data_IF_046943411365
#
_entry.id   IF_046943411365
#
_cell.length_a   1.000
_cell.length_b   1.000
_cell.length_c   1.000
_cell.angle_alpha   90.00
_cell.angle_beta   90.00
_cell.angle_gamma   90.00
#
_symmetry.space_group_name_H-M   'P 1'
#
loop_
_entity.id
_entity.type
_entity.pdbx_description
1 polymer ?
#
# COMPACT_ATOMS: atom_id res chain seq x y z
N UNK A 1 -93.96 7.17 20.30
CA UNK A 1 -92.77 7.41 19.58
C UNK A 1 -91.95 7.96 20.52
N UNK A 2 -90.78 6.94 20.80
CA UNK A 2 -89.94 6.86 21.53
C UNK A 2 -88.54 7.63 20.13
N UNK A 3 -88.38 9.20 20.62
CA UNK A 3 -87.20 9.67 19.84
C UNK A 3 -85.72 8.74 20.69
N UNK A 4 -84.88 7.64 19.82
CA UNK A 4 -83.78 7.15 20.59
C UNK A 4 -82.66 8.25 20.62
N UNK A 5 -81.93 8.02 21.66
CA UNK A 5 -81.08 9.41 22.04
C UNK A 5 -79.63 9.59 21.31
N UNK A 6 -79.97 10.39 20.18
CA UNK A 6 -78.87 9.99 18.51
C UNK A 6 -77.20 10.46 19.46
N UNK A 7 -77.56 11.79 20.85
CA UNK A 7 -76.21 11.70 21.03
C UNK A 7 -75.13 11.11 22.02
N UNK A 8 -75.29 10.12 22.39
CA UNK A 8 -74.51 9.28 23.28
C UNK A 8 -73.79 8.23 22.58
N UNK A 9 -74.45 8.09 21.24
CA UNK A 9 -73.60 7.06 19.89
C UNK A 9 -72.46 7.72 19.32
N UNK A 10 -72.94 8.94 19.64
CA UNK A 10 -71.68 9.84 18.60
C UNK A 10 -70.18 10.30 19.33
N UNK A 11 -71.16 10.43 20.82
CA UNK A 11 -69.54 10.64 21.99
C UNK A 11 -69.07 8.94 21.94
N UNK A 12 -68.95 7.97 21.63
CA UNK A 12 -68.64 6.67 22.23
C UNK A 12 -67.95 6.52 21.00
N UNK A 13 -68.21 6.73 19.81
CA UNK A 13 -67.99 6.49 18.33
C UNK A 13 -66.43 7.36 18.26
N UNK A 14 -66.43 8.57 18.95
CA UNK A 14 -65.11 9.39 18.45
C UNK A 14 -64.33 8.99 19.44
N UNK A 15 -64.57 8.75 20.78
CA UNK A 15 -64.05 8.46 21.76
C UNK A 15 -63.17 6.83 21.31
N UNK A 16 -64.19 5.83 20.90
CA UNK A 16 -63.13 4.82 20.22
C UNK A 16 -62.43 4.99 18.78
N UNK A 17 -62.57 6.10 18.36
CA UNK A 17 -61.76 6.27 17.23
C UNK A 17 -60.18 7.30 17.75
N UNK A 18 -60.17 7.85 18.39
CA UNK A 18 -59.54 8.52 19.06
C UNK A 18 -58.57 7.38 19.94
N UNK A 19 -58.90 6.28 20.93
CA UNK A 19 -58.54 5.37 21.62
C UNK A 19 -57.53 4.82 20.95
N UNK A 20 -58.33 4.35 19.20
CA UNK A 20 -57.61 3.11 18.02
C UNK A 20 -56.69 4.12 17.49
N UNK A 21 -56.72 4.88 17.60
CA UNK A 21 -55.98 6.43 16.46
C UNK A 21 -54.61 6.41 17.62
N UNK A 22 -54.75 6.25 19.17
CA UNK A 22 -53.71 6.05 19.92
C UNK A 22 -53.08 4.91 20.00
N UNK A 23 -53.76 3.57 20.04
CA UNK A 23 -52.99 2.54 20.15
C UNK A 23 -52.38 2.30 18.98
N UNK A 24 -52.91 2.57 18.06
CA UNK A 24 -52.21 2.47 16.16
C UNK A 24 -50.77 3.07 16.38
N UNK A 25 -50.73 4.15 16.78
CA UNK A 25 -49.89 5.09 16.65
C UNK A 25 -48.36 4.70 18.05
N UNK A 26 -49.22 4.00 18.72
CA UNK A 26 -48.04 3.38 20.00
C UNK A 26 -47.50 2.03 19.42
N UNK A 27 -48.09 1.47 18.75
CA UNK A 27 -47.92 0.15 17.95
C UNK A 27 -47.22 0.54 16.71
N UNK A 28 -47.16 1.48 16.41
CA UNK A 28 -46.29 2.10 14.87
C UNK A 28 -44.77 2.38 15.74
N UNK A 29 -44.75 3.28 16.70
CA UNK A 29 -43.58 3.79 17.07
C UNK A 29 -43.14 2.47 17.98
N UNK A 30 -43.13 1.27 18.58
CA UNK A 30 -42.82 0.20 18.72
C UNK A 30 -42.32 -0.48 18.00
N UNK A 31 -42.59 -0.14 16.29
CA UNK A 31 -42.17 -1.19 15.62
C UNK A 31 -40.90 -0.36 14.79
N UNK A 32 -41.07 0.88 14.96
CA UNK A 32 -39.62 1.79 14.33
C UNK A 32 -38.56 1.32 15.17
N UNK A 33 -39.04 1.19 16.40
CA UNK A 33 -37.98 1.24 17.92
C UNK A 33 -37.27 0.06 17.75
N UNK A 34 -38.35 -1.05 17.27
CA UNK A 34 -37.47 -2.75 16.91
C UNK A 34 -36.90 -2.22 15.50
N UNK A 35 -37.03 -1.65 14.76
CA UNK A 35 -36.63 -1.66 13.70
C UNK A 35 -35.21 -0.87 13.51
N UNK A 36 -35.48 -0.05 14.24
CA UNK A 36 -33.85 0.63 14.26
C UNK A 36 -32.81 0.24 15.63
N UNK A 37 -33.55 -0.73 16.21
CA UNK A 37 -32.68 -1.36 17.11
C UNK A 37 -31.89 -2.47 16.90
N UNK A 38 -32.64 -3.09 15.58
CA UNK A 38 -32.18 -4.31 15.02
C UNK A 38 -31.14 -3.61 14.00
N UNK A 39 -31.50 -2.47 13.20
CA UNK A 39 -30.23 -1.79 12.26
C UNK A 39 -29.03 -1.00 12.77
N UNK A 40 -29.19 -0.95 13.89
CA UNK A 40 -28.03 -0.44 14.90
C UNK A 40 -26.90 -2.11 15.44
N UNK A 41 -27.86 -2.98 15.77
CA UNK A 41 -27.12 -4.33 16.05
C UNK A 41 -26.62 -5.06 14.90
N UNK A 42 -26.84 -4.62 13.50
CA UNK A 42 -26.46 -5.11 12.79
C UNK A 42 -24.93 -4.38 11.75
N UNK A 43 -25.27 -2.88 11.77
CA UNK A 43 -24.23 -1.94 11.97
C UNK A 43 -23.17 -2.56 12.70
N UNK A 44 -23.24 -2.77 13.47
CA UNK A 44 -22.40 -3.13 14.80
C UNK A 44 -21.79 -4.15 14.71
N UNK A 45 -22.66 -5.41 14.39
CA UNK A 45 -22.00 -6.35 13.53
C UNK A 45 -21.25 -6.84 12.54
N UNK A 46 -21.99 -5.87 10.72
CA UNK A 46 -20.71 -5.32 10.41
C UNK A 46 -19.41 -5.18 10.71
N UNK A 47 -19.37 -3.57 11.50
CA UNK A 47 -17.92 -3.49 12.01
C UNK A 47 -17.05 -4.03 12.62
N UNK A 48 -17.92 -5.09 13.86
CA UNK A 48 -17.12 -5.36 14.33
C UNK A 48 -16.20 -6.68 13.81
N UNK A 49 -17.29 -7.40 12.92
CA UNK A 49 -16.92 -8.60 12.07
C UNK A 49 -16.27 -7.99 10.84
N UNK A 50 -16.36 -7.27 10.19
CA UNK A 50 -15.20 -6.28 9.16
C UNK A 50 -13.84 -5.57 9.95
N UNK A 51 -14.09 -5.09 10.80
CA UNK A 51 -12.50 -4.44 11.51
C UNK A 51 -11.59 -5.26 11.65
N UNK A 52 -11.87 -6.50 12.16
CA UNK A 52 -10.84 -7.53 12.26
C UNK A 52 -9.82 -7.66 10.40
N UNK A 53 -10.80 -8.21 10.02
CA UNK A 53 -10.32 -8.30 8.70
C UNK A 53 -9.96 -6.75 7.47
N UNK A 54 -10.13 -6.07 8.00
CA UNK A 54 -9.36 -4.77 7.49
C UNK A 54 -8.06 -4.39 8.03
N UNK A 55 -8.06 -4.75 9.76
CA UNK A 55 -7.15 -4.48 10.11
C UNK A 55 -5.93 -5.49 9.89
N UNK A 56 -6.47 -6.94 9.69
CA UNK A 56 -5.30 -7.65 9.32
C UNK A 56 -4.47 -7.66 7.94
N UNK A 57 -5.78 -7.07 6.66
CA UNK A 57 -5.30 -6.57 5.52
C UNK A 57 -4.62 -5.25 5.40
N UNK A 58 -4.75 -4.61 6.63
CA UNK A 58 -3.81 -3.29 6.56
C UNK A 58 -2.57 -3.42 7.16
N UNK A 59 -2.17 -4.25 8.00
CA UNK A 59 -1.02 -4.33 9.02
C UNK A 59 -0.52 -5.73 8.47
N UNK A 60 -1.15 -6.84 8.39
CA UNK A 60 -0.40 -8.57 8.48
C UNK A 60 -0.29 -8.58 6.72
N UNK A 61 -0.69 -7.62 6.14
CA UNK A 61 -0.79 -8.19 4.62
C UNK A 61 0.70 -7.39 3.96
N UNK A 62 1.04 -7.79 2.44
CA UNK A 62 2.11 -7.16 1.99
C UNK A 62 1.50 -5.91 1.14
N UNK A 63 2.00 -4.66 2.06
CA UNK A 63 1.49 -3.51 1.60
C UNK A 63 2.71 -2.75 0.33
N UNK A 64 3.92 -3.13 0.31
CA UNK A 64 4.92 -2.72 -0.63
C UNK A 64 5.46 -4.20 -1.06
N UNK A 65 5.39 -4.02 -1.81
CA UNK A 65 5.93 -5.57 -2.92
C UNK A 65 6.87 -5.15 -3.96
N UNK A 66 8.10 -5.63 -4.27
CA UNK A 66 8.68 -5.60 -6.05
C UNK A 66 9.61 -6.54 -6.33
N UNK A 67 10.30 -6.63 -6.95
CA UNK A 67 11.11 -6.87 -8.09
C UNK A 67 12.49 -6.17 -8.40
N UNK A 68 13.49 -6.60 -8.28
CA UNK A 68 14.85 -6.10 -8.66
C UNK A 68 15.62 -6.85 -9.43
N UNK A 69 15.39 -6.44 -11.00
CA UNK A 69 16.25 -6.92 -11.99
C UNK A 69 17.50 -6.00 -12.57
N UNK A 70 18.31 -7.10 -12.53
CA UNK A 70 19.80 -6.51 -13.02
C UNK A 70 20.38 -6.83 -14.33
N UNK A 71 21.28 -6.37 -15.33
CA UNK A 71 22.19 -6.98 -15.76
C UNK A 71 23.09 -6.19 -15.96
N UNK A 72 24.52 -6.81 -15.86
CA UNK A 72 25.65 -6.03 -16.48
C UNK A 72 26.08 -6.76 -17.67
N UNK A 73 26.81 -6.15 -18.56
CA UNK A 73 27.03 -6.56 -19.99
C UNK A 73 25.88 -7.35 -20.58
N UNK A 74 24.73 -7.27 -20.21
CA UNK A 74 23.54 -8.42 -20.79
C UNK A 74 23.52 -9.86 -19.99
N UNK A 75 24.65 -10.14 -19.14
CA UNK A 75 24.22 -11.05 -18.07
C UNK A 75 23.76 -10.78 -16.88
N UNK A 76 22.92 -11.49 -15.94
CA UNK A 76 22.45 -11.31 -15.27
C UNK A 76 22.98 -11.26 -13.56
N UNK A 77 22.62 -10.25 -13.13
CA UNK A 77 23.19 -9.94 -11.97
C UNK A 77 22.39 -9.46 -10.65
N UNK A 78 22.73 -10.46 -9.12
CA UNK A 78 21.85 -10.79 -8.28
C UNK A 78 22.50 -9.76 -7.26
N UNK A 79 21.79 -8.71 -6.71
CA UNK A 79 22.89 -8.29 -5.38
C UNK A 79 22.33 -9.49 -4.20
N UNK A 80 24.13 -9.21 -3.34
CA UNK A 80 23.84 -10.35 -2.36
C UNK A 80 23.26 -9.67 -1.30
N UNK A 81 23.44 -8.58 -1.10
CA UNK A 81 22.62 -7.55 -0.05
C UNK A 81 21.86 -6.84 -0.60
N UNK A 82 20.40 -7.03 0.96
CA UNK A 82 19.30 -6.32 -0.03
C UNK A 82 19.01 -5.67 1.70
N UNK A 83 18.81 -4.81 1.76
CA UNK A 83 18.38 -4.28 3.06
C UNK A 83 16.95 -2.93 2.60
N UNK A 84 16.26 -2.58 4.21
CA UNK A 84 15.33 -1.86 4.21
C UNK A 84 15.14 -0.96 5.40
N UNK A 85 15.04 -0.09 5.20
CA UNK A 85 14.50 1.32 6.43
C UNK A 85 12.84 1.73 6.42
N UNK A 86 12.35 2.03 7.41
CA UNK A 86 11.61 3.13 7.72
C UNK A 86 11.63 4.15 8.50
N UNK A 87 11.03 5.53 7.90
CA UNK A 87 11.15 6.76 8.61
C UNK A 87 12.72 6.99 9.38
N UNK A 88 13.55 6.44 8.79
CA UNK A 88 15.07 6.44 9.28
C UNK A 88 15.91 5.30 10.30
N UNK A 89 14.66 4.81 10.52
CA UNK A 89 15.27 3.52 11.38
C UNK A 89 15.77 2.53 10.49
N UNK A 90 16.72 1.44 11.79
CA UNK A 90 17.47 0.36 11.16
C UNK A 90 16.93 -0.28 10.01
N UNK A 91 17.97 -0.64 9.17
CA UNK A 91 17.90 -1.63 8.28
C UNK A 91 17.86 -2.87 8.74
N UNK A 92 16.38 -3.50 7.99
CA UNK A 92 16.07 -5.18 7.71
C UNK A 92 16.22 -5.86 6.63
N UNK A 93 16.72 -6.82 6.90
CA UNK A 93 17.47 -7.41 5.85
C UNK A 93 15.86 -8.39 4.91
N UNK A 94 15.42 -8.02 4.04
CA UNK A 94 14.14 -8.26 3.09
C UNK A 94 14.04 -9.67 2.84
N UNK A 95 15.27 -10.31 2.03
CA UNK A 95 14.80 -11.75 1.70
C UNK A 95 16.36 -11.90 1.13
N UNK A 96 16.80 -13.54 1.19
CA UNK A 96 17.99 -14.38 0.93
C UNK A 96 17.85 -14.17 -0.94
N UNK A 97 16.89 -13.51 -1.64
CA UNK A 97 17.19 -14.21 -3.27
C UNK A 97 17.33 -13.05 -3.87
N UNK A 98 17.45 -11.59 -3.36
CA UNK A 98 18.47 -10.54 -4.23
C UNK A 98 17.15 -9.88 -5.53
N UNK A 99 16.27 -10.44 -5.25
CA UNK A 99 15.36 -10.25 -6.53
C UNK A 99 14.07 -9.99 -6.14
N UNK A 100 13.37 -9.77 -5.13
CA UNK A 100 12.23 -9.88 -4.93
C UNK A 100 12.09 -9.05 -3.00
N UNK A 101 11.24 -8.26 -2.64
CA UNK A 101 11.10 -7.57 -1.58
C UNK A 101 9.60 -7.24 -1.32
N UNK A 102 9.41 -7.61 -0.42
CA UNK A 102 8.13 -7.55 0.58
C UNK A 102 8.00 -6.62 1.95
N UNK A 103 6.97 -5.51 2.18
CA UNK A 103 6.90 -4.87 3.13
C UNK A 103 5.81 -5.64 3.58
N UNK A 104 5.69 -6.00 5.20
CA UNK A 104 4.04 -6.05 5.46
C UNK A 104 3.89 -4.96 6.67
N UNK A 105 2.42 -5.07 5.81
CA UNK A 105 2.00 -3.24 6.69
C UNK A 105 2.30 -2.16 6.02
N UNK A 106 1.97 -0.68 6.00
CA UNK A 106 2.56 0.18 4.85
C UNK A 106 2.34 1.50 6.07
N UNK A 107 2.97 1.71 7.26
CA UNK A 107 3.10 2.87 7.98
C UNK A 107 3.64 4.25 6.47
N UNK A 108 2.57 5.33 7.02
CA UNK A 108 2.72 6.38 6.43
C UNK A 108 4.23 7.11 6.51
N UNK A 109 5.00 7.20 5.50
CA UNK A 109 6.36 7.57 6.18
C UNK A 109 7.08 7.20 4.61
N UNK A 110 8.68 7.46 4.90
CA UNK A 110 9.61 7.38 4.12
C UNK A 110 10.06 5.51 4.06
N UNK A 111 10.04 5.26 3.01
CA UNK A 111 10.66 3.89 3.07
C UNK A 111 11.94 3.65 2.14
N UNK A 112 12.73 3.16 2.61
CA UNK A 112 14.38 3.60 1.95
C UNK A 112 14.45 1.79 1.54
N UNK A 113 14.68 1.29 0.22
CA UNK A 113 14.94 0.08 -0.37
C UNK A 113 16.16 0.13 -0.41
N UNK A 114 17.66 -0.31 0.02
CA UNK A 114 18.82 -0.68 -0.86
C UNK A 114 19.66 -1.65 -1.42
N UNK A 115 19.95 -1.77 -2.49
CA UNK A 115 20.62 -2.97 -3.18
C UNK A 115 21.86 -2.89 -3.43
N UNK A 116 22.84 -3.24 -2.96
CA UNK A 116 24.60 -3.39 -2.38
C UNK A 116 24.69 -3.47 -3.79
N UNK A 117 25.20 -2.30 -4.64
CA UNK A 117 25.81 -3.17 -5.84
C UNK A 117 27.43 -3.73 -5.65
N UNK A 118 28.18 -5.10 -5.79
CA UNK A 118 28.88 -5.60 -5.73
C UNK A 118 30.36 -5.37 -6.74
N UNK A 119 30.67 -4.13 -6.32
CA UNK A 119 32.12 -4.05 -7.51
C UNK A 119 33.25 -5.01 -8.11
N UNK A 120 33.39 -6.33 -7.37
CA UNK A 120 34.12 -6.97 -7.05
C UNK A 120 33.57 -8.13 -7.95
N UNK A 121 32.20 -8.02 -7.81
CA UNK A 121 31.53 -8.87 -8.84
C UNK A 121 30.66 -8.38 -9.90
N UNK A 122 30.79 -7.00 -10.03
CA UNK A 122 31.14 -6.30 -11.72
C UNK A 122 32.20 -6.33 -12.18
N UNK A 123 33.43 -6.75 -11.38
CA UNK A 123 34.45 -7.24 -11.93
C UNK A 123 34.78 -8.27 -12.62
N UNK A 124 34.29 -9.05 -12.07
CA UNK A 124 34.22 -10.99 -12.78
C UNK A 124 33.28 -10.74 -13.89
N UNK A 125 32.11 -10.68 -13.82
CA UNK A 125 30.88 -10.13 -14.42
C UNK A 125 31.44 -9.70 -15.97
N UNK A 126 31.81 -8.42 -15.50
CA UNK A 126 32.15 -7.79 -16.96
C UNK A 126 33.56 -7.46 -17.73
N UNK A 127 34.51 -8.84 -16.96
CA UNK A 127 35.85 -9.05 -16.84
C UNK A 127 36.54 -7.58 -17.17
N UNK A 128 35.91 -6.74 -16.41
CA UNK A 128 37.08 -5.62 -15.91
C UNK A 128 37.49 -5.07 -14.66
N UNK A 129 38.69 -4.69 -14.75
CA UNK A 129 39.37 -4.83 -13.51
C UNK A 129 39.36 -2.98 -12.99
N UNK A 130 38.79 -2.58 -13.59
CA UNK A 130 38.58 -1.16 -12.89
C UNK A 130 37.41 -1.05 -12.25
N UNK A 131 36.33 -1.74 -11.79
CA UNK A 131 35.70 -2.08 -10.58
C UNK A 131 36.53 -2.34 -9.23
N UNK A 132 37.49 -2.90 -9.40
CA UNK A 132 38.15 -3.45 -8.33
C UNK A 132 39.40 -1.95 -7.55
N UNK A 133 39.19 -1.55 -8.57
CA UNK A 133 39.61 0.25 -8.07
C UNK A 133 38.59 1.02 -7.10
N UNK A 134 37.55 0.50 -7.13
CA UNK A 134 36.29 1.64 -6.57
C UNK A 134 36.53 1.23 -4.60
N UNK A 135 36.54 1.92 -4.24
CA UNK A 135 36.93 1.78 -2.19
C UNK A 135 35.80 0.90 -1.72
N UNK A 136 34.48 0.73 -2.29
CA UNK A 136 33.68 -0.25 -1.57
C UNK A 136 32.38 -0.43 -2.62
N UNK A 137 31.10 -1.42 -1.98
CA UNK A 137 30.57 -1.56 -2.71
C UNK A 137 29.38 -0.23 -2.89
N UNK A 138 28.81 -0.17 -4.06
CA UNK A 138 27.38 1.18 -4.54
C UNK A 138 26.10 1.19 -4.38
N UNK A 139 26.05 1.47 -2.68
CA UNK A 139 24.58 1.87 -2.59
C UNK A 139 23.86 1.92 -3.80
N UNK A 140 22.64 1.44 -4.18
CA UNK A 140 21.61 1.84 -5.02
C UNK A 140 20.17 2.01 -4.11
N UNK A 141 19.97 3.30 -3.77
CA UNK A 141 18.84 3.40 -2.81
C UNK A 141 17.56 3.86 -3.71
N UNK A 142 16.58 2.68 -3.68
CA UNK A 142 15.27 3.66 -3.57
C UNK A 142 14.21 4.09 -2.32
N UNK A 143 13.91 5.70 -2.43
CA UNK A 143 13.36 6.03 -1.44
C UNK A 143 11.65 6.05 -2.22
N UNK A 144 10.82 5.55 -1.50
CA UNK A 144 9.48 5.63 -1.59
C UNK A 144 8.47 6.26 -0.29
N UNK A 145 7.74 7.34 -0.80
CA UNK A 145 6.86 8.04 0.39
C UNK A 145 5.48 7.15 0.18
N UNK A 146 4.88 6.24 1.08
CA UNK A 146 3.98 5.45 1.32
C UNK A 146 2.94 6.54 2.16
N UNK A 147 1.78 7.06 1.03
CA UNK A 147 1.49 8.28 1.61
C UNK A 147 -0.13 7.62 2.38
N UNK A 148 -0.17 6.52 2.66
CA UNK A 148 -0.86 6.27 3.26
C UNK A 148 -1.34 4.75 3.88
N UNK A 149 -1.83 4.19 5.18
CA UNK A 149 -2.09 3.09 5.57
C UNK A 149 -2.38 1.91 4.67
N UNK A 150 -2.53 1.87 3.98
CA UNK A 150 -3.46 1.06 2.59
C UNK A 150 -2.95 0.59 1.20
N UNK A 151 -2.36 1.71 0.79
CA UNK A 151 -1.81 1.84 -0.16
C UNK A 151 -1.10 0.47 -0.73
N UNK A 152 -1.18 -0.45 -1.89
CA UNK A 152 -0.65 -1.17 -2.26
C UNK A 152 0.06 -0.66 -3.27
N UNK A 153 1.41 -0.91 -3.01
CA UNK A 153 2.55 -0.45 -3.84
C UNK A 153 3.13 -2.00 -4.45
N UNK A 154 3.14 -1.63 -5.62
CA UNK A 154 4.63 -2.64 -7.10
C UNK A 154 5.27 -2.28 -7.37
N UNK A 155 6.17 -2.58 -7.08
CA UNK A 155 7.58 -1.64 -7.61
C UNK A 155 8.43 -2.45 -8.32
N UNK A 156 8.40 -2.18 -9.89
CA UNK A 156 9.47 -2.87 -10.46
C UNK A 156 10.67 -2.49 -10.94
N UNK A 157 11.95 -2.82 -10.44
CA UNK A 157 13.46 -1.86 -10.81
C UNK A 157 13.96 -3.25 -11.82
N UNK A 158 14.34 -1.91 -13.05
CA UNK A 158 14.71 -2.78 -14.00
C UNK A 158 16.32 -2.00 -14.18
N UNK A 159 17.24 -2.51 -13.46
CA UNK A 159 18.59 -2.17 -13.80
C UNK A 159 19.53 -2.46 -15.05
N UNK A 160 20.54 -1.85 -15.69
CA UNK A 160 21.22 -1.99 -16.73
C UNK A 160 22.72 -1.61 -16.71
N UNK A 161 23.58 -2.25 -16.41
CA UNK A 161 24.98 -1.72 -16.31
C UNK A 161 26.24 -2.04 -17.42
N UNK A 162 25.85 -1.17 -18.55
CA UNK A 162 26.88 -1.60 -19.98
C UNK A 162 28.15 -0.31 -20.26
N UNK A 163 28.82 -0.62 -21.04
CA UNK A 163 30.38 -0.37 -21.24
C UNK A 163 29.51 0.70 -22.76
N UNK A 164 29.35 2.17 -23.00
CA UNK A 164 29.00 2.90 -24.15
C UNK A 164 29.76 3.49 -23.69
N UNK A 165 30.58 4.30 -24.70
CA UNK A 165 31.06 5.18 -25.16
C UNK A 165 31.91 5.68 -24.14
N UNK A 166 32.65 4.39 -24.44
CA UNK A 166 34.01 4.69 -23.24
C UNK A 166 34.07 4.47 -21.85
N UNK A 167 32.75 4.73 -21.27
CA UNK A 167 32.34 4.74 -19.89
C UNK A 167 31.45 3.40 -19.53
N UNK A 168 31.34 3.44 -18.05
CA UNK A 168 30.56 1.90 -17.38
C UNK A 168 29.12 3.26 -16.92
N UNK A 169 27.50 2.95 -17.86
CA UNK A 169 26.74 3.41 -17.93
C UNK A 169 25.39 2.56 -17.13
N UNK A 170 24.68 3.29 -15.83
CA UNK A 170 24.36 2.36 -15.17
C UNK A 170 22.49 3.40 -15.47
N UNK A 171 21.89 2.42 -16.27
CA UNK A 171 20.24 2.59 -16.56
C UNK A 171 19.30 2.12 -15.13
N UNK A 172 18.54 2.82 -14.73
CA UNK A 172 17.60 2.49 -14.36
C UNK A 172 16.30 2.55 -14.67
N UNK A 173 15.18 2.01 -14.82
CA UNK A 173 14.30 2.05 -14.98
C UNK A 173 12.90 1.51 -14.12
N UNK A 174 12.44 1.86 -13.34
CA UNK A 174 11.40 1.75 -12.07
C UNK A 174 9.84 2.08 -12.52
N UNK A 175 9.30 0.67 -13.32
CA UNK A 175 8.08 0.86 -13.03
C UNK A 175 7.25 0.76 -11.88
N UNK A 176 6.06 1.67 -10.85
CA UNK A 176 5.59 1.23 -9.94
C UNK A 176 3.99 1.41 -9.97
N UNK A 177 3.30 0.50 -9.45
CA UNK A 177 1.93 0.18 -9.34
C UNK A 177 1.44 0.62 -8.41
N UNK A 178 0.41 1.53 -8.42
CA UNK A 178 0.07 2.01 -6.98
C UNK A 178 -2.03 2.01 -7.21
N UNK A 179 -2.66 1.79 -6.12
CA UNK A 179 -3.81 1.95 -5.68
C UNK A 179 -4.20 3.43 -5.47
N UNK A 180 -5.01 4.00 -6.60
CA UNK A 180 -5.48 5.17 -6.29
C UNK A 180 -6.56 5.67 -5.01
N UNK A 181 -6.62 6.64 -4.96
CA UNK A 181 -7.46 7.36 -3.64
C UNK A 181 -9.01 6.32 -3.93
N UNK A 182 -9.65 6.33 -5.11
CA UNK A 182 -10.66 5.38 -5.56
C UNK A 182 -11.14 4.29 -4.63
N UNK A 183 -9.75 4.02 -4.31
CA UNK A 183 -9.53 2.33 -3.68
C UNK A 183 -10.16 1.36 -4.50
N UNK A 184 -10.25 1.59 -6.17
CA UNK A 184 -10.94 0.52 -7.34
C UNK A 184 -9.65 0.19 -8.55
N UNK A 185 -9.21 1.66 -8.61
CA UNK A 185 -8.48 1.65 -10.01
C UNK A 185 -6.86 1.75 -9.27
N UNK A 186 -6.09 1.06 -10.02
CA UNK A 186 -4.79 1.38 -10.46
C UNK A 186 -4.16 2.19 -11.37
N UNK A 187 -3.07 3.36 -10.61
CA UNK A 187 -2.43 3.70 -11.29
C UNK A 187 -0.99 3.33 -11.70
N UNK A 188 -0.49 3.35 -12.58
CA UNK A 188 1.25 2.90 -12.77
C UNK A 188 2.45 4.42 -13.48
N UNK A 189 2.99 4.34 -12.60
CA UNK A 189 3.95 5.30 -13.54
C UNK A 189 5.29 4.54 -13.60
N UNK A 190 5.93 5.09 -14.44
CA UNK A 190 7.19 4.62 -14.80
C UNK A 190 8.11 6.41 -14.99
N UNK A 191 9.62 5.65 -14.13
CA UNK A 191 10.48 6.65 -14.07
C UNK A 191 11.89 6.23 -14.38
N UNK A 192 12.65 7.21 -15.70
CA UNK A 192 14.21 6.38 -15.72
C UNK A 192 15.20 7.41 -15.79
N UNK A 193 16.30 6.45 -15.31
CA UNK A 193 17.51 7.32 -14.73
C UNK A 193 18.41 6.95 -15.71
N UNK A 194 19.61 7.57 -15.62
CA UNK A 194 20.90 6.79 -16.19
C UNK A 194 21.88 7.95 -15.84
N UNK A 195 22.94 7.24 -15.28
CA UNK A 195 24.21 7.77 -14.81
C UNK A 195 25.48 6.93 -14.98
N UNK A 196 26.50 7.63 -15.44
CA UNK A 196 27.73 7.45 -15.40
C UNK A 196 28.60 6.78 -14.31
N UNK A 197 28.60 5.43 -14.49
CA UNK A 197 28.70 4.83 -12.75
C UNK A 197 29.78 5.31 -11.96
N UNK A 198 30.84 5.47 -12.65
CA UNK A 198 32.31 6.07 -11.53
C UNK A 198 31.69 7.33 -10.73
N UNK A 199 30.68 7.93 -11.37
CA UNK A 199 30.29 9.08 -10.48
C UNK A 199 30.03 8.73 -8.96
N UNK A 200 29.64 7.90 -8.81
CA UNK A 200 29.36 7.44 -7.59
C UNK A 200 30.21 6.40 -7.08
N UNK A 201 30.92 5.79 -7.33
CA UNK A 201 31.91 4.34 -7.01
C UNK A 201 32.69 4.91 -6.79
N UNK A 202 33.90 5.67 -7.28
CA UNK A 202 34.90 6.23 -7.10
C UNK A 202 34.94 6.89 -5.80
N UNK A 203 33.92 7.69 -5.34
CA UNK A 203 33.72 8.60 -3.63
C UNK A 203 33.29 7.15 -2.68
N UNK A 204 32.65 6.07 -3.33
CA UNK A 204 31.86 5.24 -2.31
C UNK A 204 30.85 5.88 -1.80
N UNK A 205 30.52 7.34 -2.81
CA UNK A 205 29.09 7.34 -2.93
C UNK A 205 27.66 6.57 -3.42
N UNK A 206 26.50 7.03 -2.36
CA UNK A 206 25.02 6.43 -3.28
C UNK A 206 24.11 6.87 -4.19
N UNK A 207 23.99 6.07 -5.18
CA UNK A 207 22.78 6.32 -5.69
C UNK A 207 21.53 6.49 -5.31
N UNK A 208 20.54 7.51 -5.44
CA UNK A 208 19.47 7.69 -4.74
C UNK A 208 18.08 8.08 -5.83
N UNK A 209 17.21 7.39 -5.20
CA UNK A 209 15.85 7.13 -6.57
C UNK A 209 14.79 7.36 -5.73
N UNK A 210 14.35 8.92 -6.03
CA UNK A 210 13.31 9.02 -5.46
C UNK A 210 11.69 8.78 -6.17
N UNK A 211 10.58 8.33 -5.86
CA UNK A 211 9.71 7.96 -6.30
C UNK A 211 8.25 8.00 -5.72
#
# INVERSE_FOLDING_TARGET
MRLINNGLLVTDFEQYQSNYRKRFMKTKNKIIVVIAAVAVVLGCFIYVFNTPYMKVRMFNGDCITGSFNMTVNGMEYIPTEITFGYDNNETSRLTTSGKKFSIKGGRYGLYNIVFYLENDTFADIANDNLFKDYPSNTPLRLEHYNSNNWNITNIDIKAKLEFEDEEWILDVNISYRYLTDDYKTYSTKEIKFSYEYKDFAKHGGEISLGI
#
